data_IF_518353572318
#
_entry.id   IF_518353572318
#
_cell.length_a   1.000
_cell.length_b   1.000
_cell.length_c   1.000
_cell.angle_alpha   90.00
_cell.angle_beta   90.00
_cell.angle_gamma   90.00
#
_symmetry.space_group_name_H-M   'P 1'
#
loop_
_entity.id
_entity.type
_entity.pdbx_description
1 polymer ?
#
# COMPACT_ATOMS: atom_id res chain seq x y z
N UNK A 1 -0.38 6.56 -16.26
CA UNK A 1 0.72 6.04 -15.50
C UNK A 1 -0.29 4.54 -14.74
N UNK A 2 0.18 3.56 -14.65
CA UNK A 2 -0.21 2.44 -13.75
C UNK A 2 0.94 2.04 -13.12
N UNK A 3 0.73 0.83 -11.82
CA UNK A 3 2.04 0.41 -11.25
C UNK A 3 3.14 -0.05 -11.93
N UNK A 4 2.54 -0.59 -12.35
CA UNK A 4 3.53 -1.66 -13.23
C UNK A 4 4.32 -1.17 -14.87
N UNK A 5 3.63 -0.18 -15.07
CA UNK A 5 4.45 0.59 -16.11
C UNK A 5 5.78 1.37 -15.17
N UNK A 6 5.08 1.78 -13.88
CA UNK A 6 5.76 2.39 -13.05
C UNK A 6 6.86 1.59 -12.97
N UNK A 7 6.93 0.52 -12.28
CA UNK A 7 7.45 -0.50 -12.10
C UNK A 7 8.74 -0.67 -13.32
N UNK A 8 8.34 -1.08 -14.62
CA UNK A 8 9.05 -0.79 -15.30
C UNK A 8 10.08 0.36 -15.69
N UNK A 9 9.80 1.41 -15.70
CA UNK A 9 10.05 2.92 -15.48
C UNK A 9 11.38 2.63 -14.00
N UNK A 10 10.88 2.13 -13.10
CA UNK A 10 11.55 2.16 -11.51
C UNK A 10 12.92 0.81 -11.95
N UNK A 11 12.63 -0.25 -12.78
CA UNK A 11 13.87 -1.02 -13.17
C UNK A 11 15.02 -0.46 -14.04
N UNK A 12 14.44 0.34 -15.25
CA UNK A 12 15.00 0.86 -16.24
C UNK A 12 15.96 2.30 -15.67
N UNK A 13 15.60 2.89 -14.48
CA UNK A 13 16.43 3.92 -13.43
C UNK A 13 17.35 3.22 -12.91
N UNK A 14 16.99 2.07 -12.02
CA UNK A 14 18.22 1.10 -11.49
C UNK A 14 19.05 0.33 -12.88
N UNK A 15 18.82 0.15 -13.51
CA UNK A 15 19.79 -1.08 -14.17
C UNK A 15 20.34 -0.32 -15.22
N UNK A 16 20.22 0.61 -16.24
CA UNK A 16 20.51 1.37 -17.38
C UNK A 16 20.67 2.98 -17.16
N UNK A 17 20.09 3.63 -16.26
CA UNK A 17 20.32 4.75 -15.77
C UNK A 17 21.53 4.74 -14.56
N UNK A 18 21.25 4.11 -13.65
CA UNK A 18 22.30 3.91 -12.12
C UNK A 18 23.50 2.81 -12.52
N UNK A 19 22.92 2.29 -13.52
CA UNK A 19 24.34 0.77 -13.46
C UNK A 19 23.95 -0.47 -12.48
N UNK A 20 22.98 -0.16 -11.61
CA UNK A 20 22.89 -1.40 -10.63
C UNK A 20 22.50 -2.52 -11.18
N UNK A 21 22.92 -3.37 -11.28
CA UNK A 21 22.23 -4.72 -11.80
C UNK A 21 21.64 -5.91 -11.24
N UNK A 22 21.74 -5.54 -9.86
CA UNK A 22 21.12 -6.55 -8.77
C UNK A 22 20.65 -5.43 -7.70
N UNK A 23 19.44 -5.06 -7.28
CA UNK A 23 19.18 -4.32 -6.44
C UNK A 23 17.98 -4.87 -5.45
N UNK A 24 17.69 -3.67 -4.55
CA UNK A 24 16.65 -4.21 -3.66
C UNK A 24 15.77 -3.25 -3.43
N UNK A 25 14.39 -3.90 -3.52
CA UNK A 25 13.44 -2.64 -3.67
C UNK A 25 12.52 -2.86 -2.38
N UNK A 26 11.87 -1.78 -1.18
CA UNK A 26 11.02 -1.79 -0.28
C UNK A 26 9.88 -0.77 -0.50
N UNK A 27 8.54 -0.93 -0.33
CA UNK A 27 7.77 -0.14 -0.51
C UNK A 27 6.17 -0.21 0.12
N UNK A 28 5.25 0.76 0.26
CA UNK A 28 4.40 0.44 1.38
C UNK A 28 3.33 1.10 0.08
N UNK A 29 1.89 0.92 1.25
CA UNK A 29 0.84 1.53 -0.11
C UNK A 29 1.07 1.47 -1.59
N UNK A 30 0.61 2.10 -2.31
CA UNK A 30 0.93 1.56 -4.07
C UNK A 30 2.36 1.57 -4.18
N UNK A 31 3.16 2.04 -3.58
CA UNK A 31 4.87 1.46 -3.48
C UNK A 31 4.87 0.04 -3.45
N UNK A 32 3.78 -0.62 -2.40
CA UNK A 32 4.11 -1.90 -2.19
C UNK A 32 3.68 -2.80 -3.10
N UNK A 33 2.95 -2.32 -4.57
CA UNK A 33 2.21 -2.86 -5.57
C UNK A 33 3.54 -2.87 -6.62
N UNK A 34 3.87 -1.79 -7.02
CA UNK A 34 4.63 -1.22 -7.97
C UNK A 34 5.99 -2.08 -7.25
N UNK A 35 6.53 -2.41 -5.87
CA UNK A 35 7.60 -3.28 -5.81
C UNK A 35 7.10 -4.26 -5.96
N UNK A 36 6.30 -5.32 -5.57
CA UNK A 36 5.30 -6.41 -5.76
C UNK A 36 5.38 -6.77 -7.30
N UNK A 37 5.29 -6.15 -8.55
CA UNK A 37 5.25 -5.59 -9.62
C UNK A 37 6.89 -6.08 -10.46
N UNK A 38 7.92 -5.27 -9.13
CA UNK A 38 9.23 -5.45 -9.67
C UNK A 38 9.77 -7.01 -8.99
N UNK A 39 9.33 -7.57 -8.33
CA UNK A 39 9.52 -8.85 -7.73
C UNK A 39 8.56 -9.75 -8.54
N UNK A 40 7.77 -9.77 -9.42
CA UNK A 40 7.13 -10.05 -10.80
C UNK A 40 7.80 -10.63 -11.78
N UNK A 41 8.02 -9.25 -12.51
CA UNK A 41 8.50 -9.14 -13.43
C UNK A 41 10.20 -9.36 -13.85
N UNK A 42 10.71 -8.60 -12.71
CA UNK A 42 12.22 -8.73 -12.87
C UNK A 42 13.22 -9.39 -11.25
N UNK A 43 12.79 -10.54 -11.34
CA UNK A 43 13.28 -11.44 -9.71
C UNK A 43 14.41 -11.64 -9.88
N UNK A 44 15.04 -12.59 -11.04
CA UNK A 44 16.26 -12.39 -11.36
C UNK A 44 17.02 -11.23 -11.09
N UNK A 45 16.99 -10.19 -11.49
CA UNK A 45 17.68 -8.86 -11.29
C UNK A 45 17.54 -7.92 -9.77
N UNK A 46 17.14 -9.13 -8.76
CA UNK A 46 16.62 -8.44 -7.62
C UNK A 46 17.06 -9.66 -6.17
N UNK A 47 17.82 -8.61 -5.31
CA UNK A 47 18.66 -9.81 -4.10
C UNK A 47 17.17 -9.83 -2.81
N UNK A 48 16.09 -9.16 -3.58
CA UNK A 48 14.64 -9.35 -2.52
C UNK A 48 13.36 -8.10 -2.96
N UNK A 49 12.20 -8.25 -2.47
CA UNK A 49 11.97 -6.79 -2.02
C UNK A 49 11.18 -7.35 -0.11
N UNK A 50 10.84 -5.82 -0.12
CA UNK A 50 9.87 -5.64 1.19
C UNK A 50 9.07 -4.68 1.15
N UNK A 51 8.04 -5.09 1.76
CA UNK A 51 6.67 -4.27 1.26
C UNK A 51 5.56 -4.27 2.95
N UNK A 52 5.05 -3.35 2.68
CA UNK A 52 3.97 -2.72 3.81
C UNK A 52 2.51 -3.65 3.95
N UNK A 53 2.57 -4.35 2.71
CA UNK A 53 1.33 -5.01 2.64
C UNK A 53 1.27 -5.85 1.57
N UNK A 54 0.83 -7.26 1.35
CA UNK A 54 0.48 -8.15 0.60
C UNK A 54 -0.74 -8.80 0.08
N UNK A 55 -0.65 -7.22 -1.13
CA UNK A 55 -1.69 -7.34 -1.57
C UNK A 55 -1.17 -7.44 -3.10
N UNK A 56 -2.36 -8.18 -3.71
CA UNK A 56 -2.39 -9.41 -4.88
C UNK A 56 -2.27 -8.16 -5.77
N UNK A 57 -1.05 -8.48 -7.06
CA UNK A 57 -0.95 -7.71 -7.90
C UNK A 57 -2.30 -6.86 -9.31
N UNK A 58 -3.51 -8.05 -8.75
CA UNK A 58 -4.93 -8.34 -9.35
C UNK A 58 -6.10 -6.85 -8.43
N UNK A 59 -4.99 -6.27 -7.52
CA UNK A 59 -6.49 -5.57 -6.88
C UNK A 59 -7.12 -4.71 -7.22
N UNK A 60 -6.74 -3.82 -8.68
CA UNK A 60 -7.84 -3.06 -9.33
C UNK A 60 -7.97 -3.43 -10.54
N UNK A 61 -8.11 -4.63 -10.63
CA UNK A 61 -8.92 -5.43 -11.65
C UNK A 61 -10.49 -5.51 -11.37
N UNK A 62 -11.05 -5.83 -12.77
CA UNK A 62 -12.52 -5.76 -12.21
C UNK A 62 -13.78 -4.52 -12.87
N UNK A 63 -14.52 -4.78 -12.79
CA UNK A 63 -15.62 -3.69 -12.71
C UNK A 63 -15.94 -2.62 -11.60
N UNK A 64 -16.34 -3.49 -10.45
CA UNK A 64 -16.06 -2.67 -9.29
C UNK A 64 -14.55 -2.83 -8.48
N UNK A 65 -13.30 -2.27 -8.70
CA UNK A 65 -12.39 -2.79 -8.40
C UNK A 65 -11.68 -1.51 -7.19
N UNK A 66 -12.78 0.04 -7.33
CA UNK A 66 -13.04 0.54 -5.47
C UNK A 66 -13.71 -0.41 -4.35
N UNK A 67 -14.52 -1.21 -4.79
CA UNK A 67 -15.06 -2.18 -4.03
C UNK A 67 -13.95 -3.09 -2.96
N UNK A 68 -13.70 -2.74 -1.71
CA UNK A 68 -12.42 -3.83 -1.19
C UNK A 68 -13.26 -4.52 -0.76
N UNK A 69 -14.54 -4.93 -0.63
CA UNK A 69 -15.56 -6.14 0.18
C UNK A 69 -15.35 -6.78 -1.31
N UNK A 70 -15.38 -6.73 -2.77
CA UNK A 70 -15.34 -7.65 -3.72
C UNK A 70 -16.88 -8.41 -3.77
N UNK A 71 -17.88 -7.03 -3.09
CA UNK A 71 -19.45 -7.19 -3.36
C UNK A 71 -19.66 -8.12 -2.51
N UNK A 72 -19.05 -8.48 -1.71
CA UNK A 72 -19.46 -9.60 -0.49
C UNK A 72 -20.29 -9.02 0.68
N UNK A 73 -21.17 -9.28 0.92
CA UNK A 73 -22.19 -8.62 2.36
C UNK A 73 -21.70 -9.04 3.81
N UNK A 74 -21.25 -8.22 4.54
CA UNK A 74 -20.83 -8.28 5.83
C UNK A 74 -21.98 -9.38 6.35
N UNK A 75 -20.89 -11.20 6.47
CA UNK A 75 -21.67 -11.88 7.17
C UNK A 75 -22.96 -11.49 8.42
N UNK A 76 -23.29 -12.16 8.22
CA UNK A 76 -24.96 -12.48 9.34
C UNK A 76 -24.37 -13.19 10.53
N UNK A 77 -24.68 -13.06 12.14
CA UNK A 77 -23.83 -13.56 13.42
C UNK A 77 -22.69 -13.33 13.97
N UNK A 78 -21.79 -12.21 13.15
CA UNK A 78 -20.47 -11.65 13.51
C UNK A 78 -20.79 -11.05 14.65
N UNK A 79 -19.82 -11.41 15.64
CA UNK A 79 -19.88 -9.85 16.98
C UNK A 79 -19.92 -8.87 16.66
N UNK A 80 -20.54 -8.11 17.77
CA UNK A 80 -20.87 -6.96 17.05
C UNK A 80 -20.09 -6.04 17.28
N UNK A 81 -18.08 -5.95 18.06
CA UNK A 81 -17.49 -5.30 17.57
C UNK A 81 -16.72 -5.47 16.31
N UNK A 82 -16.72 -6.88 16.26
CA UNK A 82 -16.36 -7.26 14.77
C UNK A 82 -16.81 -6.54 13.71
N UNK A 83 -17.85 -6.78 13.56
CA UNK A 83 -19.11 -5.82 12.53
C UNK A 83 -18.62 -4.28 12.42
N UNK A 84 -18.95 -3.67 13.24
CA UNK A 84 -18.39 -2.51 13.48
C UNK A 84 -16.61 -1.89 13.08
N UNK A 85 -16.04 -3.21 13.47
CA UNK A 85 -14.52 -2.70 13.02
C UNK A 85 -14.53 -2.92 11.19
N UNK A 86 -15.46 -3.84 10.61
CA UNK A 86 -15.58 -4.24 9.39
C UNK A 86 -15.68 -2.70 8.86
N UNK A 87 -17.66 -1.94 8.81
CA UNK A 87 -17.90 -0.90 8.96
C UNK A 87 -17.20 0.04 9.03
N UNK A 88 -15.98 0.46 9.82
CA UNK A 88 -14.68 1.31 10.03
C UNK A 88 -13.76 1.36 9.16
N UNK A 89 -13.59 0.15 8.95
CA UNK A 89 -12.24 0.06 7.57
C UNK A 89 -12.71 0.17 6.46
N UNK A 90 -13.96 -0.25 5.85
CA UNK A 90 -14.47 0.23 4.67
C UNK A 90 -14.90 2.10 5.18
N UNK A 91 -15.08 2.50 5.82
CA UNK A 91 -15.49 3.53 5.47
C UNK A 91 -13.77 4.55 5.28
N UNK A 92 -12.76 4.34 6.03
CA UNK A 92 -11.35 4.43 6.28
C UNK A 92 -10.82 4.70 4.41
N UNK A 93 -11.38 3.76 3.69
CA UNK A 93 -10.73 3.68 2.27
C UNK A 93 -11.86 3.91 1.27
N UNK A 94 -12.95 3.55 1.33
CA UNK A 94 -13.69 3.50 0.32
C UNK A 94 -14.13 4.70 -0.39
N UNK A 95 -14.15 5.76 0.25
CA UNK A 95 -14.46 6.72 -0.52
C UNK A 95 -12.97 7.84 -1.24
N UNK A 96 -11.76 7.31 -0.70
CA UNK A 96 -10.83 7.58 -1.36
C UNK A 96 -10.79 6.79 -2.38
N UNK A 97 -11.06 5.32 -2.37
CA UNK A 97 -11.06 4.59 -3.72
C UNK A 97 -11.81 4.78 -4.58
N UNK A 98 -13.17 4.62 -4.40
CA UNK A 98 -14.40 5.32 -5.20
C UNK A 98 -14.19 6.71 -5.72
N UNK A 99 -13.60 7.96 -5.44
CA UNK A 99 -13.42 9.14 -5.92
C UNK A 99 -12.55 8.83 -6.61
N UNK A 100 -11.58 7.99 -6.17
CA UNK A 100 -10.14 8.01 -7.27
C UNK A 100 -10.26 7.19 -8.31
N UNK A 101 -10.88 6.48 -8.35
CA UNK A 101 -11.17 5.23 -9.43
C UNK A 101 -12.19 5.90 -10.44
N UNK A 102 -13.05 6.30 -10.00
CA UNK A 102 -14.67 6.62 -10.72
C UNK A 102 -14.57 7.69 -10.99
N UNK A 103 -14.09 8.64 -10.38
CA UNK A 103 -14.18 10.39 -10.89
C UNK A 103 -12.78 11.37 -10.70
N UNK A 104 -11.77 10.67 -10.63
CA UNK A 104 -10.61 11.24 -10.29
C UNK A 104 -10.27 12.49 -11.14
N UNK A 105 -10.96 13.04 -12.10
CA UNK A 105 -10.53 13.90 -12.71
C UNK A 105 -11.49 15.47 -12.59
N UNK A 106 -12.66 15.10 -11.88
CA UNK A 106 -13.69 15.80 -11.02
C UNK A 106 -13.01 16.52 -10.36
N UNK A 107 -12.69 15.49 -9.23
CA UNK A 107 -12.30 15.71 -7.95
C UNK A 107 -10.60 16.86 -7.92
N UNK A 108 -9.63 16.43 -8.85
CA UNK A 108 -8.73 17.17 -9.24
C UNK A 108 -9.00 18.51 -9.38
N UNK A 109 -9.69 19.05 -9.82
CA UNK A 109 -10.13 20.72 -9.93
C UNK A 109 -9.94 21.12 -8.95
N UNK A 110 -11.13 20.81 -7.89
CA UNK A 110 -11.50 21.11 -6.62
C UNK A 110 -10.58 21.46 -6.00
N UNK A 111 -9.35 19.83 -5.63
CA UNK A 111 -8.60 19.94 -4.57
C UNK A 111 -6.63 20.87 -5.47
N UNK A 112 -7.48 21.12 -6.53
CA UNK A 112 -5.89 21.60 -7.27
C UNK A 112 -5.85 23.23 -7.07
N UNK A 113 -7.67 24.06 -6.73
CA UNK A 113 -8.00 24.96 -7.09
C UNK A 113 -8.03 25.75 -5.58
N UNK A 114 -8.66 24.52 -4.76
CA UNK A 114 -7.97 25.06 -3.16
C UNK A 114 -7.08 24.61 -2.18
N UNK A 115 -6.21 25.36 -1.44
CA UNK A 115 -5.03 24.40 -0.93
C UNK A 115 -5.81 24.30 0.86
N UNK A 116 -6.96 24.90 0.99
CA UNK A 116 -7.94 24.08 2.05
C UNK A 116 -8.28 23.01 2.10
N UNK A 117 -8.83 22.84 0.58
CA UNK A 117 -9.72 21.71 0.06
C UNK A 117 -8.85 20.60 0.06
N UNK A 118 -7.85 20.79 -0.25
CA UNK A 118 -6.25 19.42 -0.74
C UNK A 118 -5.66 19.39 0.31
N UNK A 119 -5.65 20.29 1.59
CA UNK A 119 -5.09 20.02 2.64
C UNK A 119 -6.01 19.31 3.80
N UNK A 120 -7.62 19.39 3.77
CA UNK A 120 -8.13 18.25 4.53
C UNK A 120 -8.73 17.54 3.94
N UNK A 121 -8.41 17.18 2.24
CA UNK A 121 -8.44 15.81 1.78
C UNK A 121 -7.08 14.93 2.27
N UNK A 122 -6.07 15.42 2.44
CA UNK A 122 -4.51 14.90 2.21
C UNK A 122 -4.89 14.54 4.26
N UNK A 123 -4.83 15.27 4.72
CA UNK A 123 -5.00 14.73 6.44
C UNK A 123 -6.02 14.52 6.76
N UNK A 124 -7.15 14.30 6.27
CA UNK A 124 -8.18 13.00 6.84
C UNK A 124 -7.70 11.94 6.75
N UNK A 125 -6.75 11.65 5.75
CA UNK A 125 -5.86 10.30 5.25
C UNK A 125 -5.18 9.93 6.84
N UNK A 126 -4.19 11.13 6.69
CA UNK A 126 -2.97 10.68 8.18
C UNK A 126 -3.56 10.81 9.48
N UNK A 127 -5.06 11.44 9.62
CA UNK A 127 -5.57 11.03 10.69
C UNK A 127 -6.56 9.82 10.93
N UNK A 128 -7.11 9.23 9.82
CA UNK A 128 -7.39 7.43 9.50
C UNK A 128 -6.87 6.69 9.42
N UNK A 129 -5.75 6.84 8.88
CA UNK A 129 -4.96 5.86 8.81
C UNK A 129 -3.94 5.51 9.39
N UNK A 130 -3.55 6.50 10.08
CA UNK A 130 -1.99 6.31 11.09
C UNK A 130 -3.29 6.01 12.78
N UNK A 131 -2.25 5.14 13.30
CA UNK A 131 -2.48 4.72 14.53
C UNK A 131 -1.50 5.70 15.89
N UNK A 132 -2.58 6.73 15.85
CA UNK A 132 -2.64 8.33 16.48
C UNK A 132 -3.64 8.22 17.66
N UNK A 133 -3.89 7.21 18.33
CA UNK A 133 -4.56 7.34 19.33
C UNK A 133 -5.84 8.57 19.49
N UNK A 134 -6.49 8.94 18.63
CA UNK A 134 -7.00 10.41 18.04
C UNK A 134 -6.34 11.67 17.96
N UNK A 135 -4.83 11.75 18.36
CA UNK A 135 -4.26 13.45 17.76
C UNK A 135 -2.78 12.64 17.32
N UNK A 136 -3.49 13.26 16.21
CA UNK A 136 -2.64 13.37 14.90
C UNK A 136 -0.88 13.77 15.34
N UNK A 137 -1.07 15.02 16.22
CA UNK A 137 0.24 15.52 16.52
C UNK A 137 1.18 14.80 17.60
N UNK A 138 0.43 13.27 17.82
CA UNK A 138 1.45 12.11 18.85
C UNK A 138 2.26 11.59 17.78
N UNK A 139 1.99 11.36 16.49
CA UNK A 139 2.78 10.62 15.27
C UNK A 139 3.30 11.74 14.18
N UNK A 140 2.93 12.72 13.77
CA UNK A 140 3.35 13.55 13.03
C UNK A 140 3.69 14.93 13.44
N UNK A 141 4.60 15.80 13.37
CA UNK A 141 4.57 16.73 13.54
C UNK A 141 3.60 17.70 12.44
N UNK A 142 3.21 18.82 12.70
CA UNK A 142 2.85 20.00 11.32
C UNK A 142 3.37 20.24 10.42
N UNK A 143 4.97 20.63 10.87
CA UNK A 143 6.07 20.08 9.78
C UNK A 143 6.18 19.30 8.80
N UNK A 144 5.79 17.69 9.38
CA UNK A 144 5.52 16.76 8.38
C UNK A 144 4.68 17.18 7.54
N UNK A 145 3.07 17.18 8.33
CA UNK A 145 1.94 17.21 7.37
C UNK A 145 1.93 18.49 6.47
N UNK A 146 2.32 19.42 6.51
CA UNK A 146 2.46 20.48 5.63
C UNK A 146 3.35 20.76 4.83
N UNK A 147 4.90 20.09 4.88
CA UNK A 147 5.80 19.83 4.12
C UNK A 147 4.98 18.69 2.93
N UNK A 148 4.44 17.44 3.29
CA UNK A 148 4.08 16.56 2.63
C UNK A 148 2.71 17.19 2.12
N UNK A 149 2.04 17.98 2.36
CA UNK A 149 0.80 19.15 1.50
C UNK A 149 1.32 19.62 0.48
N UNK A 150 2.33 20.28 1.02
CA UNK A 150 3.24 21.56 0.09
C UNK A 150 3.61 20.96 -1.04
N UNK A 151 3.91 19.61 -1.08
CA UNK A 151 4.71 18.81 -2.33
C UNK A 151 3.33 18.45 -3.52
N UNK A 152 2.39 18.42 -2.86
CA UNK A 152 1.37 18.63 -3.53
C UNK A 152 1.18 19.62 -4.25
N UNK A 153 0.96 20.62 -3.43
CA UNK A 153 -0.01 21.96 -3.57
C UNK A 153 1.30 22.51 -4.83
N UNK A 154 2.67 22.83 -4.33
CA UNK A 154 3.39 23.80 -5.39
C UNK A 154 4.08 22.77 -6.59
N UNK A 155 3.84 21.33 -6.34
CA UNK A 155 3.87 21.29 -8.12
C UNK A 155 2.75 20.72 -8.80
N UNK A 156 1.36 20.61 -7.99
CA UNK A 156 0.44 21.22 -8.65
C UNK A 156 0.08 19.54 -9.16
N UNK A 157 0.39 18.58 -8.12
CA UNK A 157 0.41 17.19 -9.03
C UNK A 157 -0.55 16.49 -8.20
N UNK A 158 -1.77 16.51 -7.21
CA UNK A 158 -2.72 15.97 -7.13
C UNK A 158 -3.14 15.19 -7.73
N UNK A 159 -3.75 16.01 -9.35
CA UNK A 159 -4.60 15.44 -9.78
C UNK A 159 -4.01 14.49 -10.76
N UNK A 160 -2.38 14.52 -10.91
CA UNK A 160 -1.52 13.97 -11.35
C UNK A 160 -1.18 12.54 -10.54
N UNK A 161 -1.28 12.85 -9.28
CA UNK A 161 -1.58 11.56 -8.53
C UNK A 161 -2.80 10.55 -8.48
N UNK A 162 -3.45 11.01 -8.11
CA UNK A 162 -5.26 10.81 -8.03
C UNK A 162 -5.23 9.31 -9.36
N UNK A 163 -4.89 10.92 -10.94
CA UNK A 163 -5.05 9.49 -11.61
C UNK A 163 -4.52 8.38 -12.10
N UNK A 164 -3.63 7.72 -11.34
CA UNK A 164 -3.19 6.58 -11.23
C UNK A 164 -3.65 6.12 -10.95
N UNK A 165 -4.94 6.09 -9.98
CA UNK A 165 -6.22 4.60 -9.33
C UNK A 165 -7.24 4.76 -10.45
N UNK A 166 -7.45 5.69 -11.10
CA UNK A 166 -8.38 5.45 -12.47
C UNK A 166 -7.67 4.49 -13.56
N UNK A 167 -6.22 4.63 -13.70
CA UNK A 167 -5.94 3.93 -15.27
C UNK A 167 -5.23 2.47 -14.43
N UNK A 168 -4.79 2.53 -13.14
CA UNK A 168 -4.66 0.98 -12.51
C UNK A 168 -6.38 0.14 -13.30
N UNK A 169 -7.37 0.78 -12.76
CA UNK A 169 -8.52 0.33 -13.77
C UNK A 169 -8.85 -0.44 -15.04
N UNK A 170 -8.64 0.85 -15.74
CA UNK A 170 -8.85 1.39 -16.85
C UNK A 170 -8.08 0.57 -17.94
N UNK A 171 -6.78 0.31 -17.72
CA UNK A 171 -5.61 -0.97 -18.19
C UNK A 171 -5.57 -1.36 -17.06
N UNK A 172 -6.36 -2.54 -17.02
CA UNK A 172 -5.89 -3.57 -15.94
C UNK A 172 -4.29 -4.51 -15.87
N UNK A 173 -4.20 -4.97 -14.86
CA UNK A 173 -2.73 -5.70 -14.89
C UNK A 173 -3.08 -6.92 -15.37
N UNK A 174 -2.02 -7.32 -16.10
CA UNK A 174 -1.87 -8.62 -16.86
C UNK A 174 -0.52 -9.31 -16.58
N UNK A 175 -0.23 -10.75 -15.92
CA UNK A 175 0.94 -11.29 -15.85
C UNK A 175 1.71 -11.08 -16.75
N UNK A 176 3.07 -10.92 -16.39
CA UNK A 176 4.47 -11.09 -17.50
C UNK A 176 4.74 -12.38 -17.35
N UNK A 177 4.53 -13.23 -16.27
CA UNK A 177 4.27 -15.03 -16.85
C UNK A 177 3.57 -15.56 -16.37
N UNK A 178 3.45 -17.19 -16.07
CA UNK A 178 2.71 -18.00 -15.11
C UNK A 178 3.02 -18.56 -14.18
N UNK A 179 4.07 -18.84 -13.72
CA UNK A 179 4.90 -19.42 -12.82
C UNK A 179 4.57 -18.80 -11.18
N UNK A 180 4.53 -20.23 -10.39
CA UNK A 180 4.42 -19.78 -9.06
C UNK A 180 5.47 -20.07 -8.10
N UNK A 181 6.01 -19.54 -6.59
CA UNK A 181 4.13 -18.38 -6.57
C UNK A 181 4.81 -16.91 -7.61
N UNK A 182 3.53 -16.10 -7.76
CA UNK A 182 3.19 -15.29 -8.83
C UNK A 182 4.56 -13.94 -8.10
N UNK A 183 4.86 -13.56 -7.27
CA UNK A 183 6.18 -12.88 -6.93
C UNK A 183 6.96 -13.77 -6.44
N UNK A 184 8.23 -14.12 -7.69
CA UNK A 184 9.00 -14.88 -7.46
C UNK A 184 10.48 -14.30 -6.51
N UNK A 185 10.38 -13.11 -6.38
CA UNK A 185 11.71 -12.09 -5.60
C UNK A 185 11.55 -13.03 -3.97
N UNK A 186 12.16 -13.00 -3.12
CA UNK A 186 12.53 -13.23 -1.99
C UNK A 186 11.58 -11.80 -1.42
N UNK A 187 10.57 -12.17 -0.65
CA UNK A 187 9.43 -11.33 -0.32
C UNK A 187 9.84 -10.94 1.58
N UNK A 188 10.16 -10.05 2.25
CA UNK A 188 9.45 -9.77 3.34
C UNK A 188 8.33 -9.07 3.44
N UNK A 189 7.42 -8.99 4.27
CA UNK A 189 5.98 -7.99 4.51
C UNK A 189 6.26 -7.62 6.51
N UNK A 190 6.25 -6.33 6.51
CA UNK A 190 5.48 -5.97 7.77
C UNK A 190 4.14 -5.38 7.63
N UNK A 191 3.58 -6.28 9.00
CA UNK A 191 1.97 -5.82 9.58
C UNK A 191 2.22 -5.05 10.35
N UNK A 192 1.15 -3.92 10.95
CA UNK A 192 1.24 -3.11 12.01
C UNK A 192 -0.38 -3.10 12.72
N UNK A 193 -0.51 -3.14 13.94
CA UNK A 193 -1.59 -3.70 14.31
C UNK A 193 -2.97 -2.83 14.47
N UNK A 194 -2.29 -1.68 13.93
CA UNK A 194 -4.03 -0.96 13.31
C UNK A 194 -4.24 -1.13 11.88
N UNK A 195 -3.79 -1.94 11.47
CA UNK A 195 -3.67 -2.52 9.88
C UNK A 195 -4.25 -4.23 10.41
N UNK A 196 -4.57 -4.32 11.57
CA UNK A 196 -5.13 -5.62 11.56
C UNK A 196 -6.21 -5.68 11.21
N UNK A 197 -6.77 -7.03 10.72
CA UNK A 197 -8.58 -6.94 9.81
C UNK A 197 -8.98 -7.47 11.42
N UNK A 198 -10.37 -7.00 11.08
CA UNK A 198 -10.87 -6.92 12.19
C UNK A 198 -11.65 -8.43 13.32
N UNK A 199 -10.96 -8.16 14.16
CA UNK A 199 -11.33 -9.71 15.15
C UNK A 199 -10.07 -10.49 14.83
N UNK A 200 -9.27 -10.06 14.33
CA UNK A 200 -7.39 -10.86 14.36
C UNK A 200 -6.53 -9.98 15.16
N UNK A 201 -5.71 -10.49 16.12
CA UNK A 201 -4.78 -9.86 17.00
C UNK A 201 -3.53 -9.98 16.34
N UNK A 202 -2.80 -9.12 16.77
CA UNK A 202 -1.43 -9.20 16.13
C UNK A 202 -0.76 -10.48 16.06
N UNK A 203 -0.11 -10.69 17.20
CA UNK A 203 -0.01 -12.49 17.74
C UNK A 203 -0.29 -13.39 16.49
N UNK A 204 -1.75 -13.44 15.67
CA UNK A 204 -2.30 -13.97 15.47
C UNK A 204 -2.14 -13.47 13.64
N UNK A 205 -1.92 -12.32 13.42
CA UNK A 205 -1.59 -11.79 12.21
C UNK A 205 -1.03 -12.94 11.10
N UNK A 206 0.25 -12.93 11.35
CA UNK A 206 1.07 -13.59 10.43
C UNK A 206 0.35 -14.74 9.88
N UNK A 207 -0.57 -15.42 10.79
CA UNK A 207 -1.04 -16.66 10.62
C UNK A 207 -2.31 -16.86 9.52
N UNK A 208 -2.87 -15.74 10.14
CA UNK A 208 -4.08 -15.10 9.55
C UNK A 208 -3.93 -14.96 7.95
N UNK A 209 -2.64 -14.22 7.80
CA UNK A 209 -2.43 -14.02 6.00
C UNK A 209 -2.01 -15.14 5.74
N UNK A 210 -0.90 -15.88 6.40
CA UNK A 210 -0.52 -17.41 6.00
C UNK A 210 -1.88 -18.08 4.75
N UNK A 211 -3.15 -18.10 5.89
CA UNK A 211 -4.61 -18.75 5.69
C UNK A 211 -5.17 -18.47 4.61
N UNK A 212 -5.11 -17.10 4.13
CA UNK A 212 -5.54 -16.37 3.31
C UNK A 212 -4.92 -16.85 1.82
N UNK A 213 -5.95 -16.23 0.58
CA UNK A 213 -5.53 -16.31 -0.58
C UNK A 213 -4.45 -16.03 -1.11
N UNK A 214 -4.26 -14.34 -0.25
CA UNK A 214 -2.82 -13.60 -1.00
C UNK A 214 -1.41 -13.80 -0.26
N UNK A 215 -1.05 -15.45 0.80
CA UNK A 215 0.30 -15.80 0.76
C UNK A 215 0.92 -16.65 -0.53
N UNK A 216 -0.24 -17.14 -1.35
CA UNK A 216 0.72 -18.08 -2.30
C UNK A 216 1.17 -17.32 -3.21
N UNK A 217 0.92 -15.79 -3.24
CA UNK A 217 0.95 -14.67 -4.51
C UNK A 217 3.09 -15.05 -3.92
N UNK A 218 3.56 -15.22 -3.27
CA UNK A 218 4.40 -14.42 -2.69
C UNK A 218 5.64 -15.75 -2.30
N UNK A 219 7.12 -15.34 -2.92
CA UNK A 219 8.15 -15.89 -2.20
C UNK A 219 8.22 -15.41 -0.72
N UNK A 220 7.85 -15.84 0.63
CA UNK A 220 8.02 -15.10 1.46
C UNK A 220 9.98 -15.77 2.50
N UNK A 221 10.14 -14.81 2.99
CA UNK A 221 10.97 -15.01 3.18
C UNK A 221 11.46 -14.13 4.76
N UNK A 222 10.94 -13.19 5.00
CA UNK A 222 10.19 -12.62 6.70
C UNK A 222 9.51 -12.11 6.67
N UNK A 223 8.34 -12.58 7.34
CA UNK A 223 6.70 -12.15 7.91
C UNK A 223 6.88 -11.49 8.95
N UNK A 224 6.63 -10.40 9.74
CA UNK A 224 6.29 -9.72 10.95
C UNK A 224 5.42 -8.84 11.06
N UNK A 225 4.70 -9.05 12.55
CA UNK A 225 3.57 -8.32 12.62
C UNK A 225 3.92 -7.51 14.35
N UNK A 226 4.02 -6.04 14.15
CA UNK A 226 4.08 -5.14 15.18
C UNK A 226 2.90 -4.69 15.88
N UNK A 227 2.53 -4.66 17.31
CA UNK A 227 1.07 -4.23 17.81
C UNK A 227 1.26 -2.67 17.63
N UNK A 228 2.06 -1.92 17.19
CA UNK A 228 2.18 -0.40 17.19
C UNK A 228 1.90 0.07 15.50
N UNK A 229 1.99 0.67 14.84
CA UNK A 229 1.66 1.51 13.89
C UNK A 229 0.58 1.12 13.01
N UNK A 230 0.18 2.07 12.07
CA UNK A 230 -0.47 2.07 11.08
C UNK A 230 0.09 2.37 9.40
N UNK A 231 -0.82 2.31 8.79
CA UNK A 231 -0.55 2.75 7.33
C UNK A 231 0.93 3.25 6.73
N UNK A 232 1.41 4.43 7.37
CA UNK A 232 2.55 5.06 7.29
C UNK A 232 3.95 4.40 8.01
N UNK A 233 4.17 2.89 7.63
CA UNK A 233 4.68 2.33 8.83
C UNK A 233 5.98 3.04 8.59
N UNK A 234 6.83 3.23 7.83
CA UNK A 234 8.26 3.75 8.21
C UNK A 234 8.05 4.92 9.18
N UNK A 235 7.15 5.58 8.96
CA UNK A 235 7.24 6.68 9.77
C UNK A 235 6.42 6.78 11.03
N UNK A 236 5.43 5.92 11.10
CA UNK A 236 5.08 5.70 12.20
C UNK A 236 5.82 4.46 13.12
N UNK A 237 6.55 3.53 12.72
CA UNK A 237 7.72 2.49 13.73
C UNK A 237 8.87 2.32 13.21
N UNK A 238 9.57 3.63 12.13
CA UNK A 238 11.13 3.42 11.52
C UNK A 238 11.68 2.47 12.38
N UNK A 239 12.01 2.03 13.60
CA UNK A 239 13.28 1.33 14.09
C UNK A 239 12.91 -0.10 13.67
N UNK A 240 11.60 -0.46 13.86
CA UNK A 240 10.60 -1.50 13.66
C UNK A 240 11.03 -1.89 12.16
N UNK A 241 10.34 -1.25 11.12
CA UNK A 241 10.53 -0.87 9.79
C UNK A 241 12.09 -1.54 9.32
N UNK A 242 13.05 -0.79 10.18
CA UNK A 242 14.39 -0.46 9.54
C UNK A 242 14.84 -1.90 10.18
N UNK A 243 14.53 -2.43 11.34
CA UNK A 243 14.80 -3.82 11.80
C UNK A 243 14.25 -4.91 10.97
N UNK A 244 13.19 -4.60 9.85
CA UNK A 244 12.57 -5.80 9.06
C UNK A 244 13.17 -5.96 7.85
N UNK A 245 13.50 -4.70 7.09
CA UNK A 245 14.50 -4.49 5.79
C UNK A 245 15.68 -5.31 6.31
N UNK A 246 16.44 -4.58 7.28
CA UNK A 246 17.58 -5.76 8.00
C UNK A 246 17.72 -7.20 7.59
N UNK A 247 16.53 -7.80 8.49
CA UNK A 247 15.99 -9.22 8.48
C UNK A 247 15.55 -9.73 6.58
N UNK A 248 15.24 -9.20 5.94
CA UNK A 248 14.96 -9.34 4.97
C UNK A 248 15.90 -9.47 3.73
N UNK A 249 16.97 -8.68 4.22
CA UNK A 249 18.29 -8.56 3.12
C UNK A 249 19.11 -9.41 3.66
N UNK A 250 18.98 -9.86 4.73
CA UNK A 250 20.96 -9.98 5.60
C UNK A 250 20.67 -11.61 4.35
N UNK A 251 22.05 -11.87 4.24
CA UNK A 251 22.77 -12.49 3.24
C UNK A 251 22.09 -12.41 1.97
N UNK A 252 21.52 -11.46 1.49
CA UNK A 252 21.09 -11.83 -0.25
C UNK A 252 21.65 -10.23 -0.95
N UNK A 253 23.13 -10.95 -0.87
CA UNK A 253 23.93 -9.84 -1.70
C UNK A 253 24.45 -10.57 -3.10
#
# INVERSE_FOLDING_TARGET
MNFWKVADLWHTLMTETLGHRRYAAAGCDVGALVTGQLGHKYASELHGIHIGSGQKLTLFNGDRAWDLSGGSPIPDGLPSDVRAGIVTLEKRFAVHLAAHVLDSSTLAYGLSDSPAGMLAWILQRWVSWSNNGGDIETVFTKDDLLTHAMIFWVSNSIGTSIRTYANNNRYPWTPSHDRQPVVEAPTGITFVGYENPPGVSTDRRVQHFLQSDRAAWYNHVNLTAHDRGGHFIPWEIPGEWVDDLRRTFRGRR
#
